data_IF_934265776914
#
_entry.id   IF_934265776914
#
_cell.length_a   1.000
_cell.length_b   1.000
_cell.length_c   1.000
_cell.angle_alpha   90.00
_cell.angle_beta   90.00
_cell.angle_gamma   90.00
#
_symmetry.space_group_name_H-M   'P 1'
#
loop_
_entity.id
_entity.type
_entity.pdbx_description
1 polymer ?
#
# COMPACT_ATOMS: atom_id res chain seq x y z
N UNK A 1 20.68 4.79 -6.04
CA UNK A 1 19.81 4.93 -6.94
C UNK A 1 18.81 3.97 -6.09
N UNK A 2 17.44 4.61 -5.79
CA UNK A 2 16.55 3.99 -5.72
C UNK A 2 15.47 2.92 -5.97
N UNK A 3 14.98 2.07 -5.38
CA UNK A 3 14.53 0.47 -6.06
C UNK A 3 13.34 0.81 -5.34
N UNK A 4 11.95 0.57 -6.20
CA UNK A 4 10.16 0.99 -5.93
C UNK A 4 9.28 -0.48 -6.19
N UNK A 5 8.85 -0.94 -5.28
CA UNK A 5 8.41 -2.26 -5.44
C UNK A 5 6.81 -1.68 -5.67
N UNK A 6 6.21 -1.91 -6.88
CA UNK A 6 4.96 -1.22 -7.21
C UNK A 6 4.31 -2.07 -7.36
N UNK A 7 2.64 -2.37 -6.40
CA UNK A 7 1.81 -3.40 -6.56
C UNK A 7 0.75 -2.75 -6.88
N UNK A 8 0.17 -3.56 -7.56
CA UNK A 8 -1.83 -2.98 -8.29
C UNK A 8 -2.60 -4.08 -7.60
N UNK A 9 -2.82 -3.69 -6.48
CA UNK A 9 -4.35 -4.78 -5.45
C UNK A 9 -5.80 -4.36 -6.40
N UNK A 10 -5.76 -3.91 -7.66
CA UNK A 10 -7.19 -3.96 -8.16
C UNK A 10 -7.72 -5.42 -8.33
N UNK A 11 -9.18 -5.48 -7.98
CA UNK A 11 -9.77 -7.08 -8.60
C UNK A 11 -10.69 -6.04 -9.42
N UNK A 12 -11.05 -6.73 -10.64
CA UNK A 12 -11.79 -6.66 -11.40
C UNK A 12 -13.25 -6.79 -11.25
N UNK A 13 -14.18 -6.03 -11.32
CA UNK A 13 -15.27 -6.67 -11.32
C UNK A 13 -16.31 -5.46 -12.38
N UNK A 14 -16.76 -6.49 -13.18
CA UNK A 14 -17.77 -6.01 -14.51
C UNK A 14 -18.95 -4.92 -14.32
N UNK A 15 -18.68 -3.96 -14.54
CA UNK A 15 -19.70 -2.68 -14.76
C UNK A 15 -19.70 -1.96 -13.36
N UNK A 16 -19.04 -2.47 -12.31
CA UNK A 16 -18.31 -2.20 -11.26
C UNK A 16 -17.18 -1.03 -11.07
N UNK A 17 -16.40 -1.89 -11.41
CA UNK A 17 -14.44 -1.57 -11.19
C UNK A 17 -13.63 -2.26 -12.36
N UNK A 18 -13.42 -1.90 -12.82
CA UNK A 18 -12.37 -1.95 -14.23
C UNK A 18 -11.33 -1.44 -13.63
N UNK A 19 -10.54 -1.28 -13.12
CA UNK A 19 -8.86 -0.93 -12.40
C UNK A 19 -8.41 0.20 -13.19
N UNK A 20 -8.77 1.29 -14.48
CA UNK A 20 -8.40 2.02 -15.24
C UNK A 20 -7.69 3.13 -14.01
N UNK A 21 -8.23 3.57 -13.31
CA UNK A 21 -7.61 4.63 -12.48
C UNK A 21 -6.34 3.92 -11.70
N UNK A 22 -6.96 2.65 -11.17
CA UNK A 22 -5.95 2.20 -10.53
C UNK A 22 -4.14 2.21 -11.21
N UNK A 23 -4.93 1.41 -12.47
CA UNK A 23 -3.81 1.18 -13.35
C UNK A 23 -2.47 2.76 -14.03
N UNK A 24 -3.85 3.54 -13.78
CA UNK A 24 -2.53 5.04 -14.29
C UNK A 24 -2.18 5.60 -13.44
N UNK A 25 -2.69 5.20 -12.03
CA UNK A 25 -1.62 6.15 -11.10
C UNK A 25 -0.90 5.17 -10.74
N UNK A 26 -0.50 3.50 -11.04
CA UNK A 26 0.71 2.96 -10.77
C UNK A 26 1.44 3.31 -11.93
N UNK A 27 0.93 3.61 -13.14
CA UNK A 27 1.59 4.29 -14.27
C UNK A 27 2.09 5.84 -14.42
N UNK A 28 1.44 6.52 -13.29
CA UNK A 28 2.55 7.70 -12.63
C UNK A 28 3.64 7.34 -12.25
N UNK A 29 3.60 6.45 -10.70
CA UNK A 29 4.09 5.98 -9.65
C UNK A 29 5.76 5.36 -11.15
N UNK A 30 5.32 4.75 -12.59
CA UNK A 30 6.51 4.42 -13.18
C UNK A 30 7.33 5.64 -13.78
N UNK A 31 6.30 6.31 -14.47
CA UNK A 31 6.70 7.57 -14.87
C UNK A 31 7.87 8.52 -14.30
N UNK A 32 7.09 8.33 -12.30
CA UNK A 32 8.08 9.43 -11.78
C UNK A 32 9.62 8.65 -11.38
N UNK A 33 9.50 7.30 -11.10
CA UNK A 33 10.99 6.54 -11.35
C UNK A 33 11.93 6.74 -12.16
N UNK A 34 10.98 6.96 -13.59
CA UNK A 34 12.44 7.47 -14.77
C UNK A 34 12.20 8.51 -14.79
N UNK A 35 11.65 9.45 -14.51
CA UNK A 35 11.81 10.57 -14.37
C UNK A 35 13.14 11.53 -12.79
N UNK A 36 13.32 10.15 -12.33
CA UNK A 36 14.06 9.97 -11.17
C UNK A 36 15.66 9.46 -11.37
N UNK A 37 15.43 8.47 -12.11
CA UNK A 37 16.42 7.93 -12.30
C UNK A 37 16.13 6.38 -11.53
N UNK A 38 15.20 6.22 -10.89
CA UNK A 38 15.02 4.86 -10.08
C UNK A 38 14.68 3.91 -10.57
N UNK A 39 14.96 3.06 -10.31
CA UNK A 39 14.28 1.42 -10.58
C UNK A 39 13.20 1.13 -10.08
N UNK A 40 11.89 0.03 -11.09
CA UNK A 40 11.49 -0.44 -9.89
C UNK A 40 10.95 -1.88 -10.51
N UNK A 41 10.01 -2.45 -9.88
CA UNK A 41 9.45 -4.26 -9.83
C UNK A 41 7.92 -3.72 -9.75
N UNK A 42 7.17 -4.29 -10.89
CA UNK A 42 5.43 -4.27 -10.36
C UNK A 42 4.94 -6.15 -10.46
N UNK A 43 4.12 -5.88 -9.42
CA UNK A 43 2.96 -6.68 -9.33
C UNK A 43 1.49 -6.51 -9.46
N UNK A 44 0.88 -6.78 -10.62
CA UNK A 44 -1.06 -7.12 -10.44
C UNK A 44 -1.00 -8.22 -9.89
N UNK A 45 -1.34 -8.17 -8.75
CA UNK A 45 -2.06 -9.40 -8.09
C UNK A 45 -3.13 -10.02 -9.00
N UNK A 46 -3.74 -9.29 -9.46
CA UNK A 46 -4.85 -10.45 -10.40
C UNK A 46 -4.24 -11.27 -11.35
N UNK A 47 -2.88 -10.68 -12.08
CA UNK A 47 -2.19 -11.74 -12.99
C UNK A 47 -1.61 -12.43 -12.45
N UNK A 48 -1.53 -13.06 -10.69
CA UNK A 48 -1.02 -13.89 -10.61
C UNK A 48 0.69 -13.98 -9.89
N UNK A 49 0.60 -14.55 -9.08
CA UNK A 49 2.48 -14.39 -8.76
C UNK A 49 2.68 -15.29 -8.15
N UNK A 50 4.37 -15.58 -7.79
CA UNK A 50 5.17 -16.67 -7.19
C UNK A 50 5.34 -16.29 -5.92
N UNK A 51 4.85 -16.37 -4.63
CA UNK A 51 5.11 -15.95 -2.93
C UNK A 51 6.86 -15.25 -3.27
N UNK A 52 7.30 -16.82 -3.30
CA UNK A 52 8.95 -16.12 -2.84
C UNK A 52 9.82 -15.52 -3.94
N UNK A 53 9.17 -15.13 -5.23
CA UNK A 53 9.53 -14.19 -6.17
C UNK A 53 9.09 -12.99 -5.81
N UNK A 54 7.70 -12.80 -5.18
CA UNK A 54 7.65 -11.73 -4.47
C UNK A 54 8.48 -11.30 -3.34
N UNK A 55 8.89 -12.11 -2.09
CA UNK A 55 9.26 -11.99 -1.04
C UNK A 55 10.74 -11.13 -1.56
N UNK A 56 11.55 -11.83 -2.81
CA UNK A 56 12.95 -10.96 -3.26
C UNK A 56 12.58 -9.81 -3.53
N UNK A 57 11.58 -9.56 -4.71
CA UNK A 57 11.04 -7.83 -4.73
C UNK A 57 10.71 -6.77 -3.53
N UNK A 58 10.15 -7.45 -2.52
CA UNK A 58 9.85 -6.50 -1.25
C UNK A 58 11.70 -6.66 -0.43
N UNK A 59 12.13 -7.90 -0.44
CA UNK A 59 13.31 -7.47 -0.01
C UNK A 59 14.83 -6.32 -1.07
N UNK A 60 14.24 -6.36 -2.46
CA UNK A 60 15.22 -5.29 -3.22
C UNK A 60 14.68 -3.97 -2.88
N UNK A 61 12.97 -3.95 -2.73
CA UNK A 61 12.23 -2.55 -2.64
C UNK A 61 13.29 -1.27 -1.48
N UNK A 62 13.04 -0.31 -1.37
CA UNK A 62 13.46 0.89 -0.74
C UNK A 62 11.98 1.29 -0.75
N UNK A 63 11.24 1.48 -1.25
CA UNK A 63 9.92 1.87 -1.31
C UNK A 63 8.84 1.02 -1.58
N UNK A 64 7.89 0.59 -1.06
CA UNK A 64 6.91 -0.03 -1.44
C UNK A 64 5.68 0.68 -2.21
N UNK A 65 4.58 1.15 -2.66
CA UNK A 65 3.62 1.60 -3.59
C UNK A 65 2.55 0.64 -3.19
N UNK A 66 1.55 1.06 -2.63
CA UNK A 66 0.61 -0.14 -2.69
C UNK A 66 -0.71 0.66 -3.21
N UNK A 67 -1.01 0.39 -4.70
CA UNK A 67 -2.42 0.88 -5.39
C UNK A 67 -3.33 0.34 -5.01
N UNK A 68 -4.78 0.33 -4.88
CA UNK A 68 -5.60 -0.10 -4.33
C UNK A 68 -7.41 0.74 -5.00
N UNK A 69 -7.89 -0.09 -5.12
CA UNK A 69 -8.99 0.31 -4.87
C UNK A 69 -9.63 0.24 -3.63
N UNK A 70 -10.74 0.71 -2.70
CA UNK A 70 -11.48 0.35 -1.46
C UNK A 70 -12.81 0.16 -1.91
N UNK A 71 -12.66 -1.04 -1.32
CA UNK A 71 -13.98 -1.80 -1.55
C UNK A 71 -14.37 -2.49 -0.46
N UNK A 72 -15.74 -1.90 0.20
CA UNK A 72 -16.33 -2.28 1.41
C UNK A 72 -15.50 -1.74 2.74
N UNK A 73 -15.13 -0.77 2.82
CA UNK A 73 -14.16 -0.06 3.53
C UNK A 73 -12.64 -0.84 3.93
N UNK A 74 -12.14 -1.40 2.45
CA UNK A 74 -10.73 -2.20 2.87
C UNK A 74 -10.42 -2.21 1.61
N UNK A 75 -8.98 -2.79 1.37
CA UNK A 75 -8.63 -3.56 0.25
C UNK A 75 -8.98 -4.47 -0.33
N UNK A 76 -9.09 -4.73 -1.90
CA UNK A 76 -9.87 -6.02 -2.49
C UNK A 76 -9.35 -7.42 -1.81
N UNK A 77 -10.32 -8.18 -1.37
CA UNK A 77 -10.24 -9.42 -1.28
C UNK A 77 -8.75 -10.71 -1.36
N UNK A 78 -8.55 -9.78 -3.04
CA UNK A 78 -7.02 -10.78 -2.95
C UNK A 78 -5.54 -10.24 -2.94
N UNK A 79 -6.29 -9.03 -2.37
CA UNK A 79 -4.81 -8.42 -1.54
C UNK A 79 -4.25 -9.00 -0.74
N UNK A 80 -5.73 -9.48 0.27
CA UNK A 80 -5.29 -10.02 2.05
C UNK A 80 -4.75 -11.21 1.63
N UNK A 81 -4.99 -12.11 0.66
CA UNK A 81 -4.95 -13.56 0.03
C UNK A 81 -3.24 -13.28 -0.03
N UNK A 82 -3.17 -12.41 -0.93
CA UNK A 82 -1.57 -11.97 -1.49
C UNK A 82 -0.47 -11.82 -0.42
N UNK A 83 -1.15 -10.68 0.43
CA UNK A 83 -0.34 -10.38 1.77
C UNK A 83 -0.19 -11.85 2.86
N UNK A 84 -1.32 -12.84 2.77
CA UNK A 84 -1.24 -14.00 3.99
C UNK A 84 -0.42 -14.95 3.16
N UNK A 85 -0.04 -15.13 1.26
CA UNK A 85 0.53 -16.31 1.10
C UNK A 85 2.15 -15.43 1.41
N UNK A 86 2.36 -14.36 0.57
CA UNK A 86 3.43 -13.68 0.48
C UNK A 86 4.31 -13.46 1.96
N UNK A 87 3.60 -12.86 2.92
CA UNK A 87 3.98 -12.44 4.58
C UNK A 87 4.44 -14.16 5.01
N UNK A 88 4.05 -15.00 5.05
CA UNK A 88 3.89 -16.16 5.46
C UNK A 88 5.07 -17.09 5.10
N UNK A 89 4.90 -16.71 3.54
CA UNK A 89 6.13 -16.72 2.71
C UNK A 89 7.99 -16.38 3.15
N UNK A 90 7.94 -15.11 3.15
CA UNK A 90 8.52 -14.35 4.26
C UNK A 90 9.75 -14.16 5.47
N UNK A 91 8.07 -14.89 6.16
CA UNK A 91 8.51 -15.60 7.46
C UNK A 91 9.47 -17.24 7.68
N UNK A 92 8.48 -18.08 6.66
CA UNK A 92 9.10 -19.12 6.36
C UNK A 92 10.57 -19.24 5.86
N UNK A 93 10.98 -17.89 5.11
CA UNK A 93 12.38 -17.88 4.50
C UNK A 93 13.27 -16.85 5.31
N UNK A 94 12.84 -16.30 6.24
CA UNK A 94 13.42 -15.88 7.74
C UNK A 94 13.51 -14.13 6.62
N UNK A 95 13.14 -13.71 5.62
CA UNK A 95 13.61 -12.74 4.98
C UNK A 95 13.04 -11.24 5.43
N UNK A 96 11.87 -11.66 5.23
CA UNK A 96 10.77 -10.18 5.58
C UNK A 96 10.30 -9.85 7.47
N UNK A 97 10.11 -10.79 8.05
CA UNK A 97 10.71 -10.94 9.35
C UNK A 97 11.22 -12.42 10.42
N UNK A 98 11.79 -12.16 11.13
CA UNK A 98 12.28 -13.38 11.77
C UNK A 98 11.40 -14.29 12.65
N UNK A 99 10.52 -13.13 13.58
CA UNK A 99 9.79 -14.19 14.57
C UNK A 99 8.57 -12.38 14.67
N UNK A 100 7.91 -12.83 15.90
CA UNK A 100 7.32 -11.74 16.63
C UNK A 100 7.60 -10.40 17.02
N UNK A 101 8.93 -10.98 17.85
CA UNK A 101 9.70 -9.78 18.72
C UNK A 101 9.96 -10.17 19.75
N UNK A 102 8.83 -10.53 20.43
CA UNK A 102 9.32 -10.81 21.63
C UNK A 102 9.89 -12.06 21.93
N UNK A 103 10.83 -12.09 23.37
CA UNK A 103 11.17 -12.54 24.10
C UNK A 103 11.11 -12.89 25.73
N UNK A 104 11.11 -13.93 25.84
CA UNK A 104 11.73 -14.56 27.88
C UNK A 104 12.36 -13.84 28.30
N UNK A 105 13.99 -13.67 27.27
CA UNK A 105 15.04 -13.08 28.10
C UNK A 105 15.08 -11.58 28.08
N UNK A 106 14.73 -10.86 27.28
CA UNK A 106 14.58 -9.48 27.35
C UNK A 106 12.89 -8.83 26.88
N UNK A 107 12.66 -8.86 28.35
CA UNK A 107 11.25 -8.04 28.10
C UNK A 107 10.99 -6.27 27.52
N UNK A 108 12.10 -6.08 27.35
CA UNK A 108 11.93 -4.78 26.54
C UNK A 108 11.58 -4.88 25.32
N UNK A 109 11.56 -6.19 24.74
CA UNK A 109 11.61 -6.19 23.21
C UNK A 109 10.05 -6.79 23.52
N UNK A 110 9.30 -5.75 22.56
CA UNK A 110 7.66 -5.60 22.37
C UNK A 110 7.31 -6.68 21.01
N UNK A 111 5.95 -7.16 21.18
CA UNK A 111 5.24 -7.87 19.81
C UNK A 111 5.26 -6.74 18.73
N UNK A 112 5.82 -7.41 17.55
CA UNK A 112 5.97 -6.46 16.98
C UNK A 112 7.20 -5.94 15.71
N UNK A 113 8.20 -5.92 16.69
CA UNK A 113 9.41 -5.59 16.37
C UNK A 113 11.18 -6.86 15.86
N UNK A 114 10.10 -8.35 15.53
CA UNK A 114 10.85 -8.94 14.59
C UNK A 114 10.97 -9.21 13.29
N UNK A 115 10.89 -7.80 12.64
CA UNK A 115 10.80 -7.16 11.23
C UNK A 115 12.20 -7.31 10.84
N UNK A 116 12.49 -7.14 9.38
CA UNK A 116 13.41 -6.98 9.22
C UNK A 116 13.42 -6.09 7.87
N UNK A 117 12.49 -5.13 7.70
CA UNK A 117 12.47 -4.57 6.42
C UNK A 117 12.80 -3.13 7.45
N UNK A 118 13.62 -2.91 8.30
CA UNK A 118 13.91 -1.48 9.06
C UNK A 118 14.51 -0.92 7.63
N UNK A 119 14.56 0.50 7.76
CA UNK A 119 15.42 1.59 6.74
C UNK A 119 14.12 1.81 5.70
N UNK A 120 13.31 0.61 4.89
CA UNK A 120 12.20 0.31 4.17
C UNK A 120 10.63 1.51 4.44
N UNK A 121 10.37 1.38 2.88
CA UNK A 121 9.06 2.38 3.76
C UNK A 121 8.06 1.94 2.84
N UNK A 122 6.96 2.35 3.12
CA UNK A 122 5.77 1.91 2.51
C UNK A 122 4.64 3.19 2.54
N UNK A 123 4.07 3.14 1.27
CA UNK A 123 2.63 4.40 1.54
C UNK A 123 1.80 3.58 0.38
N UNK A 124 0.53 4.10 0.45
CA UNK A 124 -0.64 3.39 -0.06
C UNK A 124 -1.50 4.67 -1.01
N UNK A 125 -1.58 4.39 -1.65
CA UNK A 125 -2.79 5.07 -2.96
C UNK A 125 -3.64 4.59 -3.16
N UNK A 126 -5.33 5.04 -2.08
CA UNK A 126 -6.55 4.72 -1.89
C UNK A 126 -7.58 5.22 -3.14
N UNK A 127 -8.11 4.93 -4.00
CA UNK A 127 -9.21 5.60 -4.57
C UNK A 127 -10.84 4.91 -3.97
N UNK A 128 -11.32 5.99 -3.94
CA UNK A 128 -12.89 5.80 -3.31
C UNK A 128 -13.93 6.29 -3.71
N UNK A 129 -15.31 5.79 -3.72
CA UNK A 129 -16.32 6.37 -4.35
C UNK A 129 -16.89 7.27 -2.98
N UNK A 130 -16.31 7.37 -1.79
CA UNK A 130 -16.49 8.18 -1.02
C UNK A 130 -16.68 9.89 -1.53
N UNK A 131 -17.06 10.89 -0.72
CA UNK A 131 -16.86 12.28 -1.03
C UNK A 131 -15.56 12.49 -0.04
N UNK A 132 -14.38 13.39 0.10
CA UNK A 132 -13.27 13.61 0.46
C UNK A 132 -13.94 13.79 1.97
N UNK A 133 -15.33 14.54 2.66
CA UNK A 133 -15.76 15.36 3.61
C UNK A 133 -16.21 13.90 4.73
N UNK A 134 -16.21 12.84 4.47
CA UNK A 134 -16.49 11.16 5.38
C UNK A 134 -15.40 11.48 6.02
N UNK A 135 -13.84 11.77 5.52
CA UNK A 135 -12.71 11.54 6.11
C UNK A 135 -12.45 12.61 7.18
N UNK A 136 -12.36 12.50 8.59
CA UNK A 136 -11.83 13.21 9.27
C UNK A 136 -12.42 14.46 10.12
N UNK A 137 -14.11 14.05 9.42
CA UNK A 137 -15.30 15.01 9.76
C UNK A 137 -16.18 14.53 10.91
N UNK A 138 -16.22 15.51 12.23
CA UNK A 138 -17.05 14.79 13.34
C UNK A 138 -18.73 14.50 12.76
N UNK A 139 -18.94 15.60 12.13
CA UNK A 139 -20.46 15.66 11.98
C UNK A 139 -20.61 14.40 10.91
N UNK A 140 -20.16 13.63 10.39
CA UNK A 140 -20.16 12.66 9.46
C UNK A 140 -20.59 11.36 10.19
N UNK A 141 -21.61 10.81 9.97
CA UNK A 141 -22.53 9.48 10.40
C UNK A 141 -21.49 8.47 10.19
N UNK A 142 -20.82 8.38 9.03
CA UNK A 142 -20.44 6.92 8.93
C UNK A 142 -18.88 7.03 10.01
N UNK A 143 -17.75 7.74 9.97
CA UNK A 143 -16.65 7.70 10.74
C UNK A 143 -16.29 8.74 11.80
N UNK A 144 -17.48 9.43 12.22
CA UNK A 144 -17.55 9.85 13.68
C UNK A 144 -16.22 10.80 13.75
N UNK A 145 -15.09 11.31 12.61
CA UNK A 145 -14.10 12.07 12.80
C UNK A 145 -12.73 11.09 12.71
N UNK A 146 -13.08 9.99 12.61
CA UNK A 146 -11.96 9.14 12.10
C UNK A 146 -11.70 9.49 10.72
N UNK A 147 -10.17 9.47 9.88
CA UNK A 147 -10.20 9.36 8.64
C UNK A 147 -9.54 7.96 7.95
N UNK A 148 -10.06 8.38 6.35
CA UNK A 148 -9.54 7.42 5.67
C UNK A 148 -8.31 6.28 5.98
N UNK A 149 -7.08 7.28 6.56
CA UNK A 149 -6.24 6.25 6.97
C UNK A 149 -6.49 5.44 8.05
N UNK A 150 -7.36 6.26 9.19
CA UNK A 150 -7.58 4.87 10.26
C UNK A 150 -8.37 4.03 9.58
N UNK A 151 -9.28 3.93 8.34
CA UNK A 151 -10.00 2.80 8.29
C UNK A 151 -9.24 1.96 7.51
N UNK A 152 -7.59 2.28 6.69
CA UNK A 152 -7.03 1.50 6.12
C UNK A 152 -6.13 0.98 7.15
N UNK A 153 -6.35 1.07 8.63
CA UNK A 153 -4.63 1.39 9.37
C UNK A 153 -4.38 -0.30 9.37
N UNK A 154 -5.37 -1.05 9.47
CA UNK A 154 -5.28 -2.30 9.67
C UNK A 154 -4.12 -3.31 8.24
N UNK A 155 -4.78 -2.36 6.50
CA UNK A 155 -3.25 -2.68 5.41
C UNK A 155 -1.84 -2.29 6.09
N UNK A 156 -1.88 -1.09 6.76
CA UNK A 156 -0.43 -0.16 7.05
C UNK A 156 0.32 -1.48 8.17
N UNK A 157 -0.36 -1.77 9.09
CA UNK A 157 0.15 -2.88 10.28
C UNK A 157 0.81 -4.23 9.66
N UNK A 158 0.22 -4.95 8.40
CA UNK A 158 1.22 -6.06 8.13
C UNK A 158 2.29 -5.41 7.27
N UNK A 159 2.80 -4.06 7.31
CA UNK A 159 4.30 -3.82 6.49
C UNK A 159 4.47 -3.24 8.01
N UNK A 160 4.58 -2.82 8.46
CA UNK A 160 4.95 -2.37 10.10
C UNK A 160 5.17 -3.45 10.65
N UNK A 161 4.72 -4.26 10.82
CA UNK A 161 5.11 -6.08 11.50
C UNK A 161 6.38 -6.62 10.97
N UNK A 162 6.48 -6.36 9.77
CA UNK A 162 7.24 -6.68 8.96
C UNK A 162 8.63 -5.51 8.93
N UNK A 163 8.28 -4.30 9.74
CA UNK A 163 9.38 -3.47 10.34
C UNK A 163 9.65 -2.30 8.84
N UNK A 164 8.54 -1.87 8.25
CA UNK A 164 8.50 -0.75 7.43
C UNK A 164 7.67 0.43 8.21
N UNK A 165 9.10 1.86 7.77
CA UNK A 165 8.35 2.99 7.87
C UNK A 165 6.79 3.28 6.82
N UNK A 166 5.80 3.49 7.91
CA UNK A 166 4.68 3.95 7.11
C UNK A 166 4.71 5.28 6.74
N UNK A 167 4.62 5.75 5.43
CA UNK A 167 4.65 7.31 4.77
C UNK A 167 3.53 7.62 4.68
N UNK A 168 3.03 9.06 4.66
CA UNK A 168 1.61 9.51 4.33
C UNK A 168 1.11 8.63 3.20
N UNK A 169 -0.17 8.10 3.10
CA UNK A 169 -0.96 7.97 2.33
C UNK A 169 -1.44 8.78 1.23
N UNK A 170 -2.00 8.46 0.13
CA UNK A 170 -2.25 9.55 -0.92
C UNK A 170 -3.98 9.09 -1.30
N UNK A 171 -4.74 9.52 -1.30
CA UNK A 171 -5.89 9.48 -1.16
C UNK A 171 -6.97 10.03 -2.57
N UNK A 172 -7.82 9.47 -3.89
CA UNK A 172 -8.79 9.97 -4.64
C UNK A 172 -10.00 9.51 -4.03
N UNK A 173 -10.62 10.18 -3.54
CA UNK A 173 -11.91 10.68 -3.56
C UNK A 173 -13.36 10.73 -4.88
N UNK A 174 -13.85 10.35 -4.07
CA UNK A 174 -15.32 10.30 -5.47
C UNK A 174 -15.24 10.31 -7.07
N UNK A 175 -14.70 8.96 -6.90
CA UNK A 175 -13.43 8.29 -8.12
C UNK A 175 -14.51 8.38 -9.21
N UNK A 176 -16.15 7.90 -8.58
CA UNK A 176 -17.21 7.11 -9.73
C UNK A 176 -18.09 8.49 -9.68
N UNK A 177 -18.50 9.14 -9.19
CA UNK A 177 -19.60 10.59 -9.33
C UNK A 177 -19.16 11.67 -9.54
N UNK A 178 -17.46 12.01 -9.13
CA UNK A 178 -17.61 13.11 -9.68
C UNK A 178 -16.00 13.10 -9.98
N UNK A 179 -15.47 12.21 -10.87
CA UNK A 179 -13.89 11.95 -10.98
C UNK A 179 -13.33 13.29 -11.53
N UNK A 180 -11.98 13.37 -10.41
CA UNK A 180 -11.30 14.97 -10.83
C UNK A 180 -9.65 14.18 -11.53
N UNK A 181 -9.55 13.63 -12.51
CA UNK A 181 -8.41 12.65 -12.99
C UNK A 181 -7.29 13.13 -13.18
N UNK A 182 -7.12 14.37 -13.63
CA UNK A 182 -6.26 15.33 -14.04
C UNK A 182 -5.70 15.98 -12.52
N UNK A 183 -6.90 15.95 -11.83
CA UNK A 183 -6.23 16.84 -10.21
C UNK A 183 -5.77 15.63 -9.40
N UNK A 184 -6.00 14.32 -9.55
CA UNK A 184 -5.49 13.23 -8.92
C UNK A 184 -4.22 13.13 -9.49
N UNK A 185 -3.70 13.00 -10.30
CA UNK A 185 -2.54 12.68 -11.29
C UNK A 185 -1.71 13.49 -10.63
N UNK A 186 -1.96 15.15 -10.71
CA UNK A 186 -1.00 15.94 -10.56
C UNK A 186 -1.17 15.77 -9.15
N UNK A 187 -1.71 15.92 -8.21
CA UNK A 187 -1.43 15.95 -6.80
C UNK A 187 -1.35 14.32 -6.23
N UNK A 188 -1.23 13.50 -6.76
CA UNK A 188 -0.31 12.28 -6.62
C UNK A 188 0.71 12.80 -7.33
N UNK A 189 1.61 12.79 -8.05
CA UNK A 189 2.95 13.24 -8.81
C UNK A 189 3.36 13.99 -7.63
N UNK A 190 2.70 15.32 -7.73
CA UNK A 190 3.39 16.21 -5.88
C UNK A 190 3.59 15.55 -5.07
N UNK A 191 2.95 14.80 -4.58
CA UNK A 191 2.63 13.60 -3.18
C UNK A 191 4.18 12.74 -3.22
N UNK A 192 4.42 11.70 -4.25
CA UNK A 192 5.44 10.76 -4.06
C UNK A 192 6.64 12.02 -4.30
N UNK A 193 6.66 13.29 -4.87
CA UNK A 193 7.61 14.04 -4.88
C UNK A 193 8.22 14.52 -3.25
N UNK A 194 7.09 14.55 -2.08
CA UNK A 194 7.47 15.28 -0.81
C UNK A 194 7.97 13.95 -0.24
N UNK A 195 7.16 12.23 -0.39
CA UNK A 195 8.01 11.67 0.73
C UNK A 195 8.67 10.69 0.23
N UNK A 196 9.42 10.74 -1.82
CA UNK A 196 10.35 9.49 -1.77
C UNK A 196 11.04 10.68 -2.15
N UNK A 197 11.99 10.82 -1.19
CA UNK A 197 13.33 11.70 -1.28
C UNK A 197 14.83 10.73 -1.50
#
# INVERSE_FOLDING_TARGET
MKHLHIINAHQYYHGISEGKLTKTLAETTKTFCDDHGYTYTETIIENGYDPAEEVEKYVKADVVVLHTPVYWFNTPWIHKKYVDEVFNTGLALGKLLKDDGRTRKDPSKNYGTGGLMQGRKMTMVASWNAPDEFSGNKDQYLLQGKTADDVLYNVGVNYRFCGYELLPNFHCFNVIKDPQIETYLRDYRNHLEQIIK
#
